data_IF_808402714749
#
_entry.id   IF_808402714749
#
_cell.length_a   1.000
_cell.length_b   1.000
_cell.length_c   1.000
_cell.angle_alpha   90.00
_cell.angle_beta   90.00
_cell.angle_gamma   90.00
#
_symmetry.space_group_name_H-M   'P 1'
#
loop_
_entity.id
_entity.type
_entity.pdbx_description
1 polymer ?
#
# COMPACT_ATOMS: atom_id res chain seq x y z
N UNK A 1 -14.17 -0.61 -30.53
CA UNK A 1 -13.17 -0.47 -29.81
C UNK A 1 -12.68 -1.15 -28.45
N UNK A 2 -13.15 -0.61 -27.72
CA UNK A 2 -13.24 -1.36 -26.13
C UNK A 2 -13.52 -2.76 -25.93
N UNK A 3 -14.38 -2.96 -27.02
CA UNK A 3 -14.78 -4.72 -26.62
C UNK A 3 -13.53 -5.43 -27.19
N UNK A 4 -12.79 -5.12 -28.46
CA UNK A 4 -11.67 -5.51 -29.02
C UNK A 4 -10.58 -5.64 -28.10
N UNK A 5 -10.29 -4.58 -27.29
CA UNK A 5 -9.23 -4.30 -26.71
C UNK A 5 -9.76 -5.14 -25.44
N UNK A 6 -10.61 -5.38 -24.92
CA UNK A 6 -11.25 -6.29 -23.69
C UNK A 6 -10.98 -7.93 -24.10
N UNK A 7 -11.47 -8.19 -25.21
CA UNK A 7 -10.68 -9.88 -25.52
C UNK A 7 -9.45 -9.61 -26.19
N UNK A 8 -8.61 -8.82 -26.21
CA UNK A 8 -6.96 -9.17 -26.36
C UNK A 8 -6.82 -9.22 -25.19
N UNK A 9 -7.24 -8.19 -24.03
CA UNK A 9 -6.24 -8.21 -22.33
C UNK A 9 -6.89 -9.68 -21.87
N UNK A 10 -8.35 -10.10 -22.01
CA UNK A 10 -8.91 -11.64 -22.21
C UNK A 10 -7.77 -12.90 -22.48
N UNK A 11 -7.61 -12.84 -23.35
CA UNK A 11 -6.60 -13.32 -24.69
C UNK A 11 -5.20 -13.44 -23.77
N UNK A 12 -4.86 -12.41 -23.66
CA UNK A 12 -3.07 -12.39 -23.31
C UNK A 12 -2.54 -11.52 -22.01
N UNK A 13 -3.42 -12.00 -21.27
CA UNK A 13 -3.36 -10.96 -19.68
C UNK A 13 -2.01 -10.54 -19.41
N UNK A 14 -0.67 -11.55 -19.73
CA UNK A 14 0.34 -11.10 -19.11
C UNK A 14 1.04 -9.70 -19.83
N UNK A 15 0.91 -10.26 -21.19
CA UNK A 15 1.48 -9.44 -22.39
C UNK A 15 0.63 -7.82 -21.94
N UNK A 16 -0.59 -7.74 -21.65
CA UNK A 16 -1.15 -6.60 -21.71
C UNK A 16 -0.83 -5.86 -20.46
N UNK A 17 -0.55 -7.02 -19.11
CA UNK A 17 -0.26 -6.06 -17.97
C UNK A 17 1.34 -5.25 -18.40
N UNK A 18 1.87 -5.94 -19.12
CA UNK A 18 3.59 -5.80 -19.14
C UNK A 18 3.30 -4.14 -20.54
N UNK A 19 2.68 -4.62 -20.72
CA UNK A 19 2.35 -2.77 -21.83
C UNK A 19 1.65 -1.95 -21.31
N UNK A 20 0.71 -2.42 -20.20
CA UNK A 20 0.21 -1.41 -19.13
C UNK A 20 1.34 -1.07 -18.31
N UNK A 21 2.02 -1.23 -17.31
CA UNK A 21 3.31 -1.33 -16.69
C UNK A 21 4.17 -0.37 -17.64
N UNK A 22 4.70 -1.22 -18.75
CA UNK A 22 5.83 0.17 -19.45
C UNK A 22 4.75 1.05 -20.19
N UNK A 23 4.01 1.49 -20.29
CA UNK A 23 3.48 2.97 -20.36
C UNK A 23 3.03 3.61 -19.36
N UNK A 24 2.86 2.92 -17.83
CA UNK A 24 2.50 4.06 -16.82
C UNK A 24 4.00 4.23 -16.19
N UNK A 25 5.15 3.30 -16.56
CA UNK A 25 6.72 3.85 -15.96
C UNK A 25 6.76 4.90 -16.61
N UNK A 26 6.76 5.24 -18.41
CA UNK A 26 6.73 6.21 -18.95
C UNK A 26 5.90 7.59 -18.82
N UNK A 27 4.87 6.89 -18.45
CA UNK A 27 4.33 8.43 -18.41
C UNK A 27 3.81 8.91 -16.51
N UNK A 28 4.07 8.47 -15.72
CA UNK A 28 4.00 8.56 -14.44
C UNK A 28 5.04 9.64 -14.11
N UNK A 29 5.38 10.20 -14.14
CA UNK A 29 5.98 11.57 -13.84
C UNK A 29 6.37 10.94 -12.25
N UNK A 30 8.19 11.46 -11.99
CA UNK A 30 8.36 11.32 -9.89
C UNK A 30 7.95 12.92 -9.96
N UNK A 31 7.81 12.58 -8.58
CA UNK A 31 7.03 13.72 -7.60
C UNK A 31 8.56 14.23 -6.99
N UNK A 32 8.91 15.40 -7.89
CA UNK A 32 10.28 16.28 -7.58
C UNK A 32 9.42 17.43 -7.02
N UNK A 33 9.77 18.21 -5.70
CA UNK A 33 9.01 19.20 -5.25
C UNK A 33 10.81 20.40 -5.07
N UNK A 34 10.71 21.14 -5.57
CA UNK A 34 11.45 22.55 -5.37
C UNK A 34 11.41 23.54 -6.53
N UNK A 35 10.69 24.20 -6.40
CA UNK A 35 10.47 25.55 -7.45
C UNK A 35 10.60 26.71 -7.15
N UNK A 36 11.89 27.33 -6.96
CA UNK A 36 11.96 28.93 -6.53
C UNK A 36 13.23 29.38 -6.99
N UNK A 37 12.91 30.06 -8.31
CA UNK A 37 13.77 31.48 -8.72
C UNK A 37 12.54 31.88 -9.34
N UNK A 38 11.44 31.15 -9.77
CA UNK A 38 10.61 31.81 -10.55
C UNK A 38 8.88 30.94 -11.00
N UNK A 39 8.46 30.34 -9.86
CA UNK A 39 7.04 30.24 -9.62
C UNK A 39 6.33 28.61 -10.17
N UNK A 40 6.45 27.90 -9.51
CA UNK A 40 5.59 26.50 -9.38
C UNK A 40 5.24 25.93 -10.35
N UNK A 41 6.75 24.41 -10.73
CA UNK A 41 5.88 23.09 -11.16
C UNK A 41 5.68 22.78 -10.28
N UNK A 42 4.28 22.44 -9.51
CA UNK A 42 3.85 21.69 -8.77
C UNK A 42 3.23 19.96 -9.80
N UNK A 43 4.35 19.48 -9.72
CA UNK A 43 4.27 17.95 -10.20
C UNK A 43 3.36 17.17 -10.17
N UNK A 44 1.92 17.11 -10.54
CA UNK A 44 0.94 16.09 -9.68
C UNK A 44 0.73 15.09 -10.62
N UNK A 45 0.85 13.83 -9.60
CA UNK A 45 0.78 12.99 -10.27
C UNK A 45 -0.84 12.20 -11.22
N UNK A 46 -0.31 11.71 -12.63
CA UNK A 46 -1.37 11.20 -13.15
C UNK A 46 -2.11 10.40 -12.42
N UNK A 47 -3.51 10.83 -11.85
CA UNK A 47 -4.35 9.88 -11.37
C UNK A 47 -5.33 8.66 -12.15
N UNK A 48 -4.86 8.76 -13.37
CA UNK A 48 -5.64 7.91 -14.48
C UNK A 48 -5.01 6.83 -14.75
N UNK A 49 -3.25 6.43 -14.75
CA UNK A 49 -2.37 5.61 -14.33
C UNK A 49 -2.41 4.71 -13.22
N UNK A 50 -2.43 5.49 -11.49
CA UNK A 50 -2.81 5.15 -10.43
C UNK A 50 -4.50 4.36 -10.17
N UNK A 51 -5.45 5.07 -10.86
CA UNK A 51 -6.31 4.13 -10.76
C UNK A 51 -6.68 2.88 -11.89
N UNK A 52 -5.96 2.84 -12.85
CA UNK A 52 -5.45 1.48 -13.65
C UNK A 52 -4.71 0.65 -12.79
N UNK A 53 -3.76 1.00 -12.08
CA UNK A 53 -3.00 0.48 -11.48
C UNK A 53 -4.00 -0.50 -10.56
N UNK A 54 -4.54 -0.06 -9.28
CA UNK A 54 -5.62 -0.35 -8.86
C UNK A 54 -6.26 -1.04 -9.46
N UNK A 55 -7.41 -0.83 -10.25
CA UNK A 55 -8.18 -1.80 -11.05
C UNK A 55 -7.33 -3.30 -11.41
N UNK A 56 -6.22 -2.74 -12.03
CA UNK A 56 -5.28 -4.25 -12.23
C UNK A 56 -4.60 -5.16 -10.84
N UNK A 57 -4.93 -4.42 -9.70
CA UNK A 57 -4.76 -5.44 -8.63
C UNK A 57 -5.57 -5.96 -8.46
N UNK A 58 -6.99 -5.25 -8.58
CA UNK A 58 -8.06 -5.87 -8.16
C UNK A 58 -8.71 -6.95 -9.04
N UNK A 59 -7.79 -7.09 -10.40
CA UNK A 59 -8.52 -8.53 -10.90
C UNK A 59 -7.87 -9.41 -10.30
N UNK A 60 -7.63 -10.80 -9.64
CA UNK A 60 -7.19 -11.35 -8.92
C UNK A 60 -7.30 -12.99 -9.99
N UNK A 61 -8.47 -12.75 -11.57
CA UNK A 61 -8.21 -13.71 -12.11
C UNK A 61 -6.94 -14.13 -12.72
N UNK A 62 -5.80 -13.29 -12.53
CA UNK A 62 -4.91 -13.67 -13.90
C UNK A 62 -3.37 -13.45 -12.48
N UNK A 63 -2.96 -14.52 -11.64
CA UNK A 63 -1.51 -14.52 -10.99
C UNK A 63 -0.22 -13.96 -11.74
N UNK A 64 -0.43 -14.23 -12.78
CA UNK A 64 1.10 -13.73 -13.66
C UNK A 64 0.94 -12.96 -14.21
N UNK A 65 -0.24 -11.79 -14.59
CA UNK A 65 -0.43 -10.49 -15.11
C UNK A 65 -0.02 -9.74 -13.50
N UNK A 66 -0.30 -9.85 -12.28
CA UNK A 66 -0.21 -9.63 -11.03
C UNK A 66 1.02 -9.35 -10.56
N UNK A 67 2.25 -10.71 -10.82
CA UNK A 67 3.06 -10.78 -10.75
C UNK A 67 3.74 -9.87 -11.84
N UNK A 68 3.76 -9.04 -13.24
CA UNK A 68 4.39 -8.21 -13.37
C UNK A 68 4.04 -7.04 -12.92
N UNK A 69 2.75 -6.38 -12.28
CA UNK A 69 3.06 -4.88 -12.05
C UNK A 69 3.67 -4.83 -10.31
N UNK A 70 3.42 -6.33 -9.57
CA UNK A 70 3.88 -5.96 -8.38
C UNK A 70 5.16 -6.23 -8.28
N UNK A 71 6.23 -6.62 -9.68
CA UNK A 71 7.15 -6.61 -9.88
C UNK A 71 8.32 -5.28 -10.13
N UNK A 72 7.20 -4.34 -10.53
CA UNK A 72 7.85 -2.71 -10.83
C UNK A 72 7.35 -2.17 -9.90
N UNK A 73 8.40 -2.40 -8.65
CA UNK A 73 8.42 -1.60 -7.27
C UNK A 73 8.42 -0.57 -7.64
N UNK A 74 9.43 0.48 -8.40
CA UNK A 74 9.56 1.66 -8.52
C UNK A 74 8.38 2.46 -8.82
N UNK A 75 7.55 1.92 -10.13
CA UNK A 75 6.46 2.14 -10.55
C UNK A 75 5.32 2.84 -9.09
N UNK A 76 4.89 1.45 -8.45
CA UNK A 76 4.29 1.30 -7.36
C UNK A 76 4.63 2.70 -6.06
N UNK A 77 6.21 2.78 -5.98
CA UNK A 77 6.30 3.78 -5.30
C UNK A 77 6.32 5.37 -5.82
N UNK A 78 6.57 5.43 -6.68
CA UNK A 78 6.17 6.40 -7.64
C UNK A 78 4.44 6.95 -7.40
N UNK A 79 3.82 5.76 -7.89
CA UNK A 79 2.62 5.89 -8.11
C UNK A 79 1.81 6.23 -6.32
N UNK A 80 2.28 6.20 -5.42
CA UNK A 80 2.14 6.54 -4.13
C UNK A 80 2.86 7.69 -3.51
N UNK A 81 4.17 7.76 -4.44
CA UNK A 81 4.37 9.33 -3.65
C UNK A 81 3.66 10.45 -3.61
N UNK A 82 3.55 11.63 -3.11
CA UNK A 82 3.06 12.77 -3.07
C UNK A 82 1.52 12.74 -1.95
N UNK A 83 1.19 11.46 -1.30
CA UNK A 83 -0.07 11.31 -0.66
C UNK A 83 -0.71 12.36 0.19
N UNK A 84 0.04 13.33 0.49
CA UNK A 84 -0.19 13.97 1.61
C UNK A 84 -0.34 15.76 0.85
N UNK A 85 0.26 15.67 0.01
CA UNK A 85 0.38 17.17 -0.99
C UNK A 85 -0.67 17.13 -1.87
N UNK A 86 -0.84 16.10 -2.67
CA UNK A 86 -1.52 16.71 -3.98
C UNK A 86 -3.48 16.86 -3.75
N UNK A 87 -3.75 17.24 -2.51
CA UNK A 87 -5.42 16.93 -2.24
C UNK A 87 -5.57 15.98 -2.84
N UNK A 88 -7.70 15.77 -2.06
CA UNK A 88 -8.41 14.61 -2.32
C UNK A 88 -8.29 13.98 -3.13
N UNK A 89 -8.35 14.67 -4.34
CA UNK A 89 -7.96 13.67 -5.73
C UNK A 89 -7.71 12.64 -6.45
N UNK A 90 -6.22 13.14 -5.98
CA UNK A 90 -5.19 12.10 -6.22
C UNK A 90 -4.69 11.44 -5.16
N UNK A 91 -5.03 11.80 -3.29
CA UNK A 91 -5.40 10.87 -2.80
C UNK A 91 -5.83 9.33 -2.55
N UNK A 92 -7.32 9.82 -3.03
CA UNK A 92 -8.24 8.16 -3.17
C UNK A 92 -7.57 7.53 -3.97
N UNK A 93 -7.19 7.69 -5.49
CA UNK A 93 -6.68 6.61 -6.40
C UNK A 93 -5.19 6.22 -5.70
N UNK A 94 -4.66 6.89 -4.61
CA UNK A 94 -3.25 6.08 -4.31
C UNK A 94 -3.52 5.34 -3.27
N UNK A 95 -5.01 5.63 -1.93
CA UNK A 95 -5.33 5.26 -0.65
C UNK A 95 -5.64 3.78 -2.07
N UNK A 96 -6.54 3.69 -2.79
CA UNK A 96 -7.46 2.38 -3.75
C UNK A 96 -6.25 1.46 -4.47
N UNK A 97 -5.07 2.07 -4.87
CA UNK A 97 -4.04 1.46 -4.82
C UNK A 97 -3.08 0.79 -4.11
N UNK A 98 -3.12 1.53 -2.73
CA UNK A 98 -2.75 0.48 -1.23
C UNK A 98 -3.27 -0.61 -1.10
N UNK A 99 -4.90 -0.44 -1.30
CA UNK A 99 -5.83 -1.04 -1.02
C UNK A 99 -6.36 -2.69 -1.42
N UNK A 100 -5.96 -2.32 -2.93
CA UNK A 100 -5.47 -3.00 -3.78
C UNK A 100 -4.24 -4.74 -3.75
N UNK A 101 -3.45 -3.23 -3.30
CA UNK A 101 -2.09 -3.78 -2.91
C UNK A 101 -2.13 -4.86 -1.71
N UNK A 102 -2.75 -4.51 -0.50
CA UNK A 102 -2.51 -5.69 0.42
C UNK A 102 -3.70 -6.34 0.23
N UNK A 103 -4.61 -6.59 -0.65
CA UNK A 103 -5.31 -7.38 -1.32
C UNK A 103 -4.41 -8.51 -2.03
N UNK A 104 -3.65 -7.77 -3.02
CA UNK A 104 -3.03 -9.30 -3.64
C UNK A 104 -2.04 -9.47 -2.82
N UNK A 105 -1.00 -8.88 -2.15
CA UNK A 105 -0.11 -9.73 -1.15
C UNK A 105 -0.62 -10.49 0.17
N UNK A 106 -1.78 -10.59 0.26
CA UNK A 106 -2.56 -11.69 1.10
C UNK A 106 -2.84 -12.73 0.26
N UNK A 107 -3.44 -12.48 -1.00
CA UNK A 107 -3.94 -13.59 -1.98
C UNK A 107 -2.55 -14.47 -2.41
N UNK A 108 -1.21 -13.55 -3.10
CA UNK A 108 -0.09 -14.35 -3.31
C UNK A 108 0.40 -15.01 -2.43
N UNK A 109 0.72 -15.64 -1.47
CA UNK A 109 0.65 -16.29 -0.10
C UNK A 109 0.91 -17.74 -0.77
N UNK A 110 -0.57 -17.61 -1.49
CA UNK A 110 -0.88 -19.27 -1.55
C UNK A 110 0.00 -19.54 -2.97
N UNK A 111 0.53 -18.87 -3.80
CA UNK A 111 0.80 -19.00 -5.32
C UNK A 111 2.61 -19.56 -4.77
N UNK A 112 2.66 -20.32 -3.97
CA UNK A 112 4.51 -21.11 -3.95
C UNK A 112 5.20 -19.72 -3.62
N UNK A 113 6.52 -20.08 -3.73
CA UNK A 113 7.54 -19.58 -3.80
C UNK A 113 7.74 -17.61 -3.77
N UNK A 114 7.53 -18.07 -5.17
CA UNK A 114 7.31 -16.35 -6.20
C UNK A 114 6.73 -15.67 -5.89
N UNK A 115 5.36 -16.26 -5.72
CA UNK A 115 4.06 -15.23 -4.66
C UNK A 115 4.40 -14.83 -3.24
N UNK A 116 5.07 -15.80 -2.71
CA UNK A 116 5.72 -15.34 -1.03
C UNK A 116 7.29 -13.86 -1.09
N UNK A 117 7.51 -13.98 -1.95
CA UNK A 117 8.49 -13.23 -2.50
C UNK A 117 7.84 -12.23 -2.84
N UNK A 118 6.92 -12.15 -3.89
CA UNK A 118 6.31 -10.97 -4.21
C UNK A 118 5.10 -10.18 -3.17
N UNK A 119 4.72 -11.25 -2.47
CA UNK A 119 3.98 -10.69 -1.28
C UNK A 119 4.88 -9.68 -0.13
N UNK A 120 5.91 -10.08 -0.10
CA UNK A 120 6.88 -9.49 0.61
C UNK A 120 7.35 -8.06 0.16
N UNK A 121 7.59 -8.03 -1.07
CA UNK A 121 7.20 -6.48 -1.47
C UNK A 121 6.38 -5.66 -1.51
N UNK A 122 5.16 -6.36 -1.64
CA UNK A 122 3.93 -5.49 -1.48
C UNK A 122 3.76 -4.76 -0.11
N UNK A 123 4.33 -5.87 0.91
CA UNK A 123 4.15 -5.62 2.45
C UNK A 123 4.87 -4.25 2.82
N UNK A 124 6.06 -4.48 1.74
CA UNK A 124 7.34 -3.67 2.48
C UNK A 124 6.51 -1.85 1.38
N UNK A 125 5.98 -1.89 0.59
CA UNK A 125 5.24 -0.44 0.37
C UNK A 125 4.29 -0.20 1.08
N UNK A 126 3.40 -1.58 1.84
CA UNK A 126 2.11 -1.12 2.78
C UNK A 126 3.01 -0.32 4.24
N UNK A 127 4.39 -0.92 4.14
CA UNK A 127 4.92 -0.21 5.11
C UNK A 127 5.51 0.55 4.99
N UNK A 128 5.74 0.92 3.82
CA UNK A 128 6.99 2.40 3.45
C UNK A 128 5.36 3.57 3.60
N UNK A 129 4.03 3.54 2.92
CA UNK A 129 3.19 4.34 3.07
C UNK A 129 2.20 4.39 4.33
N UNK A 130 2.45 3.25 5.09
CA UNK A 130 2.03 3.15 6.93
C UNK A 130 1.60 4.84 7.30
N UNK A 131 3.14 5.69 8.01
CA UNK A 131 2.49 6.96 8.07
C UNK A 131 1.81 8.05 7.22
N UNK A 132 1.47 8.10 6.36
CA UNK A 132 0.70 8.84 4.94
C UNK A 132 -0.41 8.33 5.61
N UNK A 133 -0.96 6.85 5.16
CA UNK A 133 -2.15 6.15 5.51
C UNK A 133 -2.71 6.75 6.49
N UNK A 134 -1.85 6.69 7.92
CA UNK A 134 -2.47 6.87 8.98
C UNK A 134 -3.04 8.77 8.97
N UNK A 135 -1.95 9.55 8.48
CA UNK A 135 -2.41 10.28 8.73
C UNK A 135 -3.42 11.26 7.59
N UNK A 136 -4.11 10.24 6.81
CA UNK A 136 -5.25 10.22 5.77
C UNK A 136 -6.56 10.10 6.75
N UNK A 137 -6.49 9.38 8.04
CA UNK A 137 -7.83 9.69 9.23
C UNK A 137 -7.72 10.54 9.45
N UNK A 138 -6.96 11.88 10.09
CA UNK A 138 -6.97 13.20 10.22
C UNK A 138 -7.72 13.92 9.16
N UNK A 139 -7.89 13.38 7.90
CA UNK A 139 -8.32 14.41 6.75
C UNK A 139 -9.34 14.71 7.14
N UNK A 140 -9.96 16.38 6.61
CA UNK A 140 -11.25 16.44 6.43
C UNK A 140 -12.07 15.69 5.43
N UNK A 141 -11.98 15.68 4.87
CA UNK A 141 -12.62 14.51 3.61
C UNK A 141 -12.97 13.50 4.53
N UNK A 142 -14.23 13.36 4.54
CA UNK A 142 -14.94 12.01 5.12
C UNK A 142 -13.97 11.01 4.32
N UNK A 143 -14.53 10.87 2.89
CA UNK A 143 -14.18 9.83 1.86
C UNK A 143 -12.55 9.28 2.01
N UNK A 144 -11.69 10.00 2.22
CA UNK A 144 -10.42 10.19 2.34
C UNK A 144 -10.27 8.97 3.81
N UNK A 145 -10.55 9.37 4.66
CA UNK A 145 -11.00 8.81 5.90
C UNK A 145 -11.47 7.67 6.21
N UNK A 146 -12.32 6.79 5.40
CA UNK A 146 -13.33 6.03 5.33
C UNK A 146 -12.31 5.08 4.43
N UNK A 147 -11.57 5.14 3.73
CA UNK A 147 -11.02 4.17 2.41
C UNK A 147 -9.53 4.03 3.47
N UNK A 148 -9.17 5.03 4.12
CA UNK A 148 -7.65 5.24 4.86
C UNK A 148 -8.08 4.05 6.21
N UNK A 149 -9.23 3.61 6.74
CA UNK A 149 -9.74 3.28 7.63
C UNK A 149 -9.96 1.75 7.31
N UNK A 150 -10.25 1.77 5.90
CA UNK A 150 -10.81 -0.12 5.47
C UNK A 150 -9.69 -0.35 5.25
N UNK A 151 -8.28 0.26 4.49
CA UNK A 151 -7.24 -0.38 4.31
C UNK A 151 -6.37 -0.95 5.92
N UNK A 152 -6.58 0.38 6.22
CA UNK A 152 -5.86 -0.20 7.82
C UNK A 152 -6.70 -1.24 8.60
N UNK A 153 -7.67 -1.02 8.54
CA UNK A 153 -8.33 -2.52 8.79
C UNK A 153 -8.14 -3.63 8.30
N UNK A 154 -8.12 -3.78 7.14
CA UNK A 154 -7.87 -4.78 5.77
C UNK A 154 -6.09 -5.41 5.81
N UNK A 155 -5.31 -4.01 6.49
CA UNK A 155 -3.32 -4.71 7.11
C UNK A 155 -3.46 -5.51 8.19
N UNK A 156 -4.37 -4.90 9.24
CA UNK A 156 -4.71 -5.49 10.62
C UNK A 156 -5.20 -6.60 10.82
N UNK A 157 -6.25 -7.18 10.14
CA UNK A 157 -6.95 -8.16 9.90
C UNK A 157 -6.14 -9.28 9.32
N UNK A 158 -5.45 -9.09 7.85
CA UNK A 158 -4.83 -9.69 6.96
C UNK A 158 -3.12 -10.29 7.52
N UNK A 159 -2.67 -8.91 8.47
CA UNK A 159 -0.89 -9.47 8.75
C UNK A 159 -1.50 -10.61 9.87
N UNK A 160 -2.77 -10.93 10.59
CA UNK A 160 -2.66 -12.62 10.85
C UNK A 160 -2.31 -13.64 10.64
N UNK A 161 -1.67 -14.18 9.24
CA UNK A 161 -1.31 -15.32 8.67
C UNK A 161 -0.32 -14.97 9.37
N UNK A 162 -0.01 -16.10 10.17
CA UNK A 162 1.16 -17.33 11.09
C UNK A 162 1.02 -18.10 9.76
N UNK A 163 2.55 -17.80 9.35
CA UNK A 163 3.32 -18.82 8.41
C UNK A 163 2.93 -20.37 9.57
N UNK A 164 2.43 -21.12 8.70
CA UNK A 164 2.29 -22.54 9.54
C UNK A 164 3.28 -23.03 9.42
N UNK A 165 3.95 -23.26 9.94
CA UNK A 165 5.53 -24.36 10.42
C UNK A 165 5.44 -25.84 10.07
N UNK A 166 3.89 -25.72 9.10
CA UNK A 166 4.09 -27.23 8.27
C UNK A 166 4.43 -27.65 7.17
N UNK A 167 5.25 -27.51 6.66
CA UNK A 167 6.26 -28.44 5.77
C UNK A 167 7.67 -28.82 5.96
N UNK A 168 7.28 -29.89 7.37
CA UNK A 168 8.44 -30.55 7.21
C UNK A 168 8.93 -31.77 6.46
N UNK A 169 9.21 -31.32 5.62
CA UNK A 169 9.91 -32.53 4.12
C UNK A 169 11.60 -32.44 4.69
N UNK A 170 11.48 -33.60 5.08
CA UNK A 170 12.91 -34.55 5.35
C UNK A 170 13.42 -34.53 3.68
N UNK A 171 14.14 -34.07 3.95
CA UNK A 171 15.47 -34.02 2.45
C UNK A 171 16.92 -33.63 2.57
N UNK A 172 18.00 -34.79 2.18
CA UNK A 172 19.05 -34.88 3.26
C UNK A 172 19.80 -33.54 2.07
N UNK A 173 20.95 -32.80 2.90
CA UNK A 173 21.94 -32.90 2.35
C UNK A 173 22.24 -31.54 1.14
N UNK A 174 22.60 -30.56 1.33
CA UNK A 174 23.40 -28.83 0.86
C UNK A 174 23.48 -28.44 1.84
N UNK A 175 24.93 -27.68 1.96
CA UNK A 175 25.44 -26.92 2.84
C UNK A 175 25.17 -25.68 1.83
N UNK A 176 25.25 -24.80 3.42
CA UNK A 176 25.01 -23.07 3.12
C UNK A 176 24.00 -22.45 2.13
N UNK A 177 23.02 -22.16 2.72
CA UNK A 177 22.17 -21.20 1.94
C UNK A 177 21.22 -20.55 3.23
N UNK A 178 21.90 -19.25 3.22
CA UNK A 178 21.36 -18.28 4.36
C UNK A 178 19.90 -18.51 4.94
N UNK A 179 19.64 -18.85 6.14
CA UNK A 179 18.32 -19.05 6.54
C UNK A 179 18.05 -17.71 6.90
N UNK A 180 18.16 -16.55 6.10
CA UNK A 180 17.01 -15.30 6.39
C UNK A 180 16.06 -15.57 7.43
N UNK A 181 15.86 -14.85 8.66
CA UNK A 181 15.06 -15.12 9.71
C UNK A 181 13.76 -14.55 8.60
N UNK A 182 12.69 -15.08 9.11
CA UNK A 182 11.57 -14.65 8.45
C UNK A 182 11.19 -13.14 8.74
N UNK A 183 11.22 -12.17 7.98
CA UNK A 183 11.41 -10.39 7.84
C UNK A 183 10.16 -10.07 7.63
N UNK A 184 9.84 -8.88 8.01
CA UNK A 184 8.28 -8.68 7.71
C UNK A 184 6.99 -9.03 8.07
N UNK A 185 6.33 -9.87 9.26
CA UNK A 185 4.82 -10.29 9.70
C UNK A 185 5.56 -10.27 10.84
N UNK A 186 5.83 -9.61 11.31
CA UNK A 186 5.67 -8.87 12.70
C UNK A 186 5.33 -7.71 13.00
N UNK A 187 3.86 -7.68 14.30
CA UNK A 187 3.59 -6.59 14.43
C UNK A 187 3.21 -5.19 13.64
N UNK A 188 2.25 -5.16 13.03
CA UNK A 188 1.52 -4.48 11.98
C UNK A 188 0.64 -3.80 13.10
N UNK A 189 0.33 -4.38 13.91
CA UNK A 189 -1.00 -3.32 15.21
C UNK A 189 0.24 -2.40 15.94
N UNK A 190 1.71 -3.04 16.34
CA UNK A 190 2.48 -2.14 16.85
C UNK A 190 2.81 -0.86 16.33
N UNK A 191 3.07 -1.54 14.65
CA UNK A 191 3.45 0.03 13.69
C UNK A 191 2.34 1.21 13.67
N UNK A 192 1.04 0.11 13.51
CA UNK A 192 -0.37 0.82 13.46
C UNK A 192 -0.05 2.51 14.60
N UNK A 193 -0.39 1.96 15.93
CA UNK A 193 -0.70 2.14 16.67
C UNK A 193 0.89 3.29 17.17
N UNK A 194 1.98 3.10 16.51
CA UNK A 194 3.12 4.14 17.15
C UNK A 194 2.87 5.40 15.82
N UNK A 195 2.53 4.92 14.56
CA UNK A 195 2.22 6.00 13.67
C UNK A 195 0.73 7.11 14.31
N UNK A 196 -0.31 6.01 14.76
CA UNK A 196 -1.53 7.05 15.46
C UNK A 196 -1.36 7.98 16.37
N UNK A 197 0.29 7.53 17.24
CA UNK A 197 1.01 8.43 18.42
C UNK A 197 1.51 9.50 18.27
N UNK A 198 2.18 9.00 16.97
CA UNK A 198 2.95 10.16 16.34
C UNK A 198 1.99 11.49 15.53
N UNK A 199 0.96 10.51 14.72
CA UNK A 199 -0.26 11.49 14.17
C UNK A 199 -0.96 12.73 15.09
N UNK A 200 -1.27 11.94 16.49
CA UNK A 200 -1.69 13.00 17.70
C UNK A 200 -0.98 13.56 18.08
N UNK A 201 0.50 13.29 18.84
CA UNK A 201 1.38 14.16 18.45
C UNK A 201 0.73 15.70 17.61
N UNK A 202 1.89 15.21 16.01
CA UNK A 202 1.44 15.95 15.19
C UNK A 202 0.17 17.39 15.36
N UNK A 203 -0.61 16.76 15.41
CA UNK A 203 -2.10 17.47 15.62
C UNK A 203 -2.07 18.03 17.20
N UNK A 204 -1.74 17.39 17.80
CA UNK A 204 -1.89 18.31 19.28
C UNK A 204 -0.79 20.13 18.86
N UNK A 205 0.62 19.49 18.51
CA UNK A 205 1.97 20.59 18.20
C UNK A 205 1.29 21.60 17.63
N UNK A 206 0.23 21.28 16.71
CA UNK A 206 -0.47 22.28 15.26
C UNK A 206 -2.27 22.69 16.07
N UNK A 207 -2.27 22.57 17.60
CA UNK A 207 -3.57 23.23 18.17
C UNK A 207 -4.71 22.45 17.59
N UNK A 208 -4.58 21.10 16.56
CA UNK A 208 -5.90 20.03 16.19
C UNK A 208 -6.13 19.06 17.23
N UNK A 209 -7.42 18.94 17.37
CA UNK A 209 -8.70 18.10 17.68
C UNK A 209 -8.29 17.04 17.03
N UNK A 210 -7.85 15.70 18.33
CA UNK A 210 -7.25 14.55 17.88
C UNK A 210 -9.09 13.86 17.93
N UNK A 211 -9.69 14.47 18.57
CA UNK A 211 -10.98 13.22 18.51
C UNK A 211 -11.56 11.98 17.58
N UNK A 212 -11.39 12.91 16.20
CA UNK A 212 -11.37 11.68 14.75
C UNK A 212 -10.44 10.74 14.59
N UNK A 213 -9.48 11.06 15.09
CA UNK A 213 -7.84 10.31 15.11
C UNK A 213 -8.32 9.12 16.35
N UNK A 214 -8.52 9.74 17.33
CA UNK A 214 -9.30 8.48 18.60
C UNK A 214 -10.24 7.84 17.98
N UNK A 215 -11.41 8.17 17.87
CA UNK A 215 -12.82 7.26 17.16
C UNK A 215 -12.15 6.51 15.95
N UNK A 216 -11.12 6.60 14.76
CA UNK A 216 -10.90 5.68 14.18
C UNK A 216 -9.70 4.69 14.53
N UNK A 217 -9.00 5.31 15.50
CA UNK A 217 -8.11 4.00 16.19
C UNK A 217 -9.57 3.02 16.98
N UNK A 218 -10.23 3.20 17.97
CA UNK A 218 -10.96 2.63 18.62
C UNK A 218 -12.01 1.88 17.45
N UNK A 219 -12.09 2.52 16.10
CA UNK A 219 -12.61 1.41 14.75
C UNK A 219 -11.55 0.33 14.38
N UNK A 220 -10.50 0.56 15.00
CA UNK A 220 -9.30 -0.53 14.31
C UNK A 220 -8.86 -1.32 15.55
N UNK A 221 -9.43 -1.22 16.61
CA UNK A 221 -9.30 -1.84 18.18
C UNK A 221 -7.68 -0.89 18.30
N UNK A 222 -6.87 0.09 17.98
CA UNK A 222 -5.83 -0.02 18.74
C UNK A 222 -6.10 0.37 19.91
N UNK A 223 -4.79 1.00 20.68
CA UNK A 223 -4.82 1.07 21.83
C UNK A 223 -4.38 2.05 21.85
N UNK A 224 -5.39 3.66 22.55
CA UNK A 224 -5.48 4.72 22.36
C UNK A 224 -4.46 5.69 23.94
N UNK A 225 -4.18 3.88 24.53
CA UNK A 225 -3.46 4.44 25.83
C UNK A 225 -1.98 5.18 25.44
N UNK A 226 -1.57 4.71 24.34
CA UNK A 226 -0.40 5.38 23.85
C UNK A 226 -0.43 6.67 23.79
N UNK A 227 -1.15 7.64 22.96
CA UNK A 227 -1.94 8.50 22.32
C UNK A 227 -2.16 9.27 23.88
N UNK A 228 -2.51 8.97 25.00
CA UNK A 228 -2.85 9.54 26.09
C UNK A 228 -1.48 10.02 27.46
N UNK A 229 -0.10 9.16 27.20
CA UNK A 229 0.96 9.66 27.75
C UNK A 229 1.40 10.80 27.25
N UNK A 230 1.06 11.38 26.16
CA UNK A 230 1.28 13.09 25.58
C UNK A 230 0.13 13.89 25.61
N UNK A 231 -0.66 13.34 27.09
CA UNK A 231 -1.60 14.38 27.50
C UNK A 231 -1.86 14.98 28.98
N UNK A 232 0.20 14.92 29.46
CA UNK A 232 0.10 15.43 30.48
C UNK A 232 1.14 16.32 30.07
#
# INVERSE_FOLDING_TARGET
>A
VVEALCKIVLASPVKAATAIVLQAERDLCPWIGRADTQGQQIWRLNQRIVSLLAELFRHHNAPEALMVLANASDLLLRATDGMLVDGEAYIIPQLELLEATAGVAQHSLAWGPSGKTMAQGLWNLLKYRLPATVQCLSHSSAHVRAVSTSLLRDILHKSHFRYSKDFSEKSCHSENVFYGENLVIKDWRRDVEQCLAWEAYNLRARGRSVAILVSAANTLGCSVNNISYLAC
#
